data_IF_047628019916
#
_entry.id   IF_047628019916
#
_cell.length_a   1.000
_cell.length_b   1.000
_cell.length_c   1.000
_cell.angle_alpha   90.00
_cell.angle_beta   90.00
_cell.angle_gamma   90.00
#
_symmetry.space_group_name_H-M   'P 1'
#
loop_
_entity.id
_entity.type
_entity.pdbx_description
1 polymer ?
#
# COMPACT_ATOMS: atom_id res chain seq x y z
N UNK A 1 -23.07 -20.46 7.75
CA UNK A 1 -22.60 -19.51 7.35
C UNK A 1 -20.73 -19.40 7.84
N UNK A 2 -20.51 -19.14 6.97
CA UNK A 2 -18.41 -18.49 7.29
C UNK A 2 -18.50 -17.37 8.23
N UNK A 3 -17.35 -17.48 9.10
CA UNK A 3 -17.35 -16.29 9.82
C UNK A 3 -16.66 -15.74 9.56
N UNK A 4 -16.83 -14.00 9.29
CA UNK A 4 -15.94 -12.88 8.89
C UNK A 4 -14.47 -13.46 9.14
N UNK A 5 -13.59 -13.11 8.40
CA UNK A 5 -12.37 -13.22 9.13
C UNK A 5 -11.32 -11.90 9.71
N UNK A 6 -11.18 -12.28 11.34
CA UNK A 6 -10.27 -11.25 11.64
C UNK A 6 -9.20 -10.28 11.21
N UNK A 7 -9.21 -9.39 10.99
CA UNK A 7 -7.93 -8.46 11.05
C UNK A 7 -7.13 -8.51 11.46
N UNK A 8 -5.65 -8.61 10.81
CA UNK A 8 -4.37 -9.16 11.49
C UNK A 8 -3.90 -7.45 12.37
N UNK A 9 -3.54 -8.23 13.49
CA UNK A 9 -2.49 -6.96 15.00
C UNK A 9 -1.19 -6.38 13.72
N UNK A 10 -1.53 -4.96 13.97
CA UNK A 10 0.11 -4.23 13.72
C UNK A 10 1.08 -4.70 13.77
N UNK A 11 1.26 -5.61 15.17
CA UNK A 11 2.81 -6.37 14.93
C UNK A 11 3.11 -7.71 14.18
N UNK A 12 2.28 -8.67 13.21
CA UNK A 12 1.76 -9.17 12.34
C UNK A 12 2.61 -8.33 11.28
N UNK A 13 3.32 -7.42 10.75
CA UNK A 13 3.67 -6.71 9.72
C UNK A 13 5.17 -5.98 10.35
N UNK A 14 5.81 -7.17 9.34
CA UNK A 14 7.73 -6.39 9.75
C UNK A 14 8.03 -4.86 9.17
N UNK A 15 7.20 -4.73 8.16
CA UNK A 15 7.29 -2.77 7.50
C UNK A 15 6.63 -2.37 7.69
N UNK A 16 6.44 -1.00 8.07
CA UNK A 16 5.71 -0.09 8.58
C UNK A 16 5.85 1.25 7.65
N UNK A 17 5.22 2.08 6.93
CA UNK A 17 5.18 3.25 6.13
C UNK A 17 4.16 4.25 6.86
N UNK A 18 4.53 5.82 6.34
CA UNK A 18 3.16 6.75 6.55
C UNK A 18 3.61 7.18 5.32
N UNK A 19 2.09 7.48 4.94
CA UNK A 19 1.41 8.14 3.75
C UNK A 19 0.44 8.82 4.54
N UNK A 20 0.91 10.06 3.51
CA UNK A 20 -0.43 11.46 4.08
C UNK A 20 -1.52 11.85 2.89
N UNK A 21 -2.57 10.98 3.79
CA UNK A 21 -4.15 11.58 3.13
C UNK A 21 -4.10 13.03 2.51
N UNK A 22 -4.99 12.99 1.33
CA UNK A 22 -5.00 14.17 0.34
C UNK A 22 -6.70 14.07 0.07
N UNK A 23 -6.70 15.65 -0.29
CA UNK A 23 -8.19 16.02 -0.43
C UNK A 23 -8.89 14.45 -1.44
N UNK A 24 -8.76 14.32 -2.16
CA UNK A 24 -9.19 13.85 -3.37
C UNK A 24 -9.05 12.45 -3.02
N UNK A 25 -8.48 11.46 -1.92
CA UNK A 25 -8.55 10.43 -1.91
C UNK A 25 -9.87 9.99 -0.92
N UNK A 26 -10.75 11.31 -0.66
CA UNK A 26 -12.61 10.82 -0.21
C UNK A 26 -13.18 10.94 -1.54
N UNK A 27 -14.27 9.40 -1.58
CA UNK A 27 -15.07 9.54 -1.93
C UNK A 27 -16.38 10.51 -1.49
N UNK A 28 -17.78 10.25 -2.40
CA UNK A 28 -18.93 11.21 -2.51
C UNK A 28 -19.38 10.98 -1.00
N UNK A 29 -18.99 9.48 -0.31
CA UNK A 29 -19.77 9.08 0.90
C UNK A 29 -18.67 9.73 1.97
N UNK A 30 -17.80 10.75 1.77
CA UNK A 30 -16.51 11.05 2.80
C UNK A 30 -15.34 10.10 3.97
N UNK A 31 -15.58 9.21 2.90
CA UNK A 31 -14.37 8.42 2.98
C UNK A 31 -13.22 8.23 2.28
N UNK A 32 -11.89 7.76 2.73
CA UNK A 32 -11.55 7.24 1.55
C UNK A 32 -11.57 5.99 0.65
N UNK A 33 -12.04 6.57 -0.59
CA UNK A 33 -12.23 5.41 -1.90
C UNK A 33 -11.99 4.00 -1.54
N UNK A 34 -12.40 2.84 -1.69
CA UNK A 34 -11.85 1.82 -2.14
C UNK A 34 -10.50 1.19 -3.10
N UNK A 35 -10.69 2.43 -4.13
CA UNK A 35 -9.65 1.95 -4.42
C UNK A 35 -8.21 2.27 -4.10
N UNK A 36 -8.23 3.51 -3.70
CA UNK A 36 -7.22 4.40 -2.89
C UNK A 36 -6.33 3.39 -2.11
N UNK A 37 -6.80 2.31 -1.43
CA UNK A 37 -5.94 1.44 -0.70
C UNK A 37 -4.90 0.71 -1.86
N UNK A 38 -5.44 0.19 -2.84
CA UNK A 38 -4.41 -0.59 -3.92
C UNK A 38 -3.38 0.36 -4.09
N UNK A 39 -3.66 2.18 -4.89
CA UNK A 39 -2.11 3.06 -4.79
C UNK A 39 -1.55 3.08 -3.28
N UNK A 40 -1.89 2.66 -2.04
CA UNK A 40 -1.25 2.84 -0.50
C UNK A 40 -0.38 1.53 -0.97
N UNK A 41 -0.66 0.54 -1.09
CA UNK A 41 0.01 -0.83 -1.09
C UNK A 41 0.95 -0.55 -2.49
N UNK A 42 0.65 -0.21 -3.24
CA UNK A 42 1.99 0.06 -5.14
C UNK A 42 2.98 0.86 -4.07
N UNK A 43 2.36 2.15 -3.14
CA UNK A 43 3.69 3.31 -2.61
C UNK A 43 4.25 2.38 -1.85
N UNK A 44 4.06 1.32 -0.33
CA UNK A 44 4.61 0.76 0.18
C UNK A 44 5.42 -0.09 -0.51
N UNK A 45 5.04 -0.85 -1.40
CA UNK A 45 5.85 -1.98 -1.84
C UNK A 45 6.92 -1.51 -2.64
N UNK A 46 7.07 -0.44 -3.43
CA UNK A 46 7.84 0.07 -4.72
C UNK A 46 8.88 0.94 -3.91
N UNK A 47 8.15 1.35 -3.16
CA UNK A 47 8.88 2.70 -1.93
C UNK A 47 10.25 1.58 -1.05
N UNK A 48 9.76 0.66 -0.19
CA UNK A 48 10.40 -0.52 0.26
C UNK A 48 11.79 -1.10 -0.86
N UNK A 49 11.13 -1.86 -2.59
CA UNK A 49 12.05 -2.80 -3.20
C UNK A 49 12.99 -1.66 -3.35
N UNK A 50 12.65 -0.29 -3.97
CA UNK A 50 13.64 1.02 -4.08
C UNK A 50 14.60 0.90 -3.05
N UNK A 51 14.06 1.36 -1.88
CA UNK A 51 15.13 1.63 -0.69
C UNK A 51 16.09 0.34 -0.17
N UNK A 52 15.58 -0.67 -0.68
CA UNK A 52 16.51 -2.08 0.09
C UNK A 52 17.27 -2.11 -1.40
N UNK A 53 17.02 -0.95 -2.40
CA UNK A 53 18.13 -1.45 -3.69
C UNK A 53 17.78 -3.01 -4.49
N UNK A 54 16.36 -3.61 -3.98
CA UNK A 54 15.39 -4.12 -4.29
C UNK A 54 15.31 -4.30 -6.22
N UNK A 55 14.44 -2.98 -6.14
CA UNK A 55 13.90 -2.58 -7.82
C UNK A 55 14.65 -1.40 -8.11
N UNK A 56 15.52 -1.85 -9.40
CA UNK A 56 14.91 0.05 -9.91
C UNK A 56 14.42 0.19 -11.41
N UNK A 57 13.94 1.44 -10.91
CA UNK A 57 12.88 2.05 -11.73
C UNK A 57 13.33 2.80 -12.86
N UNK A 58 14.15 2.75 -13.42
CA UNK A 58 15.11 3.87 -13.94
C UNK A 58 15.73 2.76 -15.17
N UNK A 59 15.96 1.70 -14.78
CA UNK A 59 17.09 0.90 -15.71
C UNK A 59 17.53 -0.65 -15.32
N UNK A 60 16.37 -1.01 -14.43
CA UNK A 60 15.78 -2.62 -13.96
C UNK A 60 15.39 -2.99 -15.50
N UNK A 61 15.45 -4.10 -15.32
CA UNK A 61 14.55 -5.30 -16.19
C UNK A 61 13.60 -6.12 -15.39
N UNK A 62 13.20 -5.61 -14.03
CA UNK A 62 11.71 -6.39 -13.40
C UNK A 62 10.94 -4.72 -13.22
N UNK A 63 9.82 -5.06 -13.31
CA UNK A 63 8.31 -4.24 -12.81
C UNK A 63 7.33 -4.91 -11.65
N UNK A 64 8.09 -4.25 -10.67
CA UNK A 64 7.70 -4.43 -9.26
C UNK A 64 5.75 -4.08 -9.14
N UNK A 65 5.39 -4.97 -9.69
CA UNK A 65 3.91 -5.34 -9.85
C UNK A 65 3.48 -6.56 -9.04
#
# INVERSE_FOLDING_TARGET
MSSKPQPGQRADFAHHAFITTRWGDNDVYGHVNNVQYYSYFDTVVNRYLIEAGALDIHGGPVIGL
#
